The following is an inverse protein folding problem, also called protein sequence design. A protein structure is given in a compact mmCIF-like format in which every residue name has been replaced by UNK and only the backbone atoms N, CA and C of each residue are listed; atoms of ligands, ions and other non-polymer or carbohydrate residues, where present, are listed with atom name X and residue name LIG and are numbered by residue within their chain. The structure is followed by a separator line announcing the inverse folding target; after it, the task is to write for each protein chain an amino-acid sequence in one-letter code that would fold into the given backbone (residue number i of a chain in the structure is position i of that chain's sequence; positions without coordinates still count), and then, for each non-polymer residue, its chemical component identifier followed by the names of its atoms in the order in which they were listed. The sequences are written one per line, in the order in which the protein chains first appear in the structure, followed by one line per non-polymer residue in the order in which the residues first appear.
data_IF_311004204494
#
_entry.id   IF_311004204494
#
_cell.length_a   1.000
_cell.length_b   1.000
_cell.length_c   1.000
_cell.angle_alpha   90.00
_cell.angle_beta   90.00
_cell.angle_gamma   90.00
#
_symmetry.space_group_name_H-M   'P 1'
#
loop_
_entity.id
_entity.type
_entity.pdbx_description
1 polymer ?
#
# COMPACT_ATOMS: atom_id res chain seq x y z
N UNK A 1 38.44 5.79 20.43
CA UNK A 1 37.47 4.43 20.08
C UNK A 1 36.45 4.82 18.49
N UNK A 2 36.54 3.91 17.54
CA UNK A 2 35.92 4.04 16.89
C UNK A 2 34.60 3.11 17.08
N UNK A 3 33.38 3.00 17.59
CA UNK A 3 32.94 2.46 17.75
C UNK A 3 31.94 2.08 16.33
N UNK A 4 32.30 0.58 15.19
CA UNK A 4 31.38 0.57 14.19
C UNK A 4 30.09 0.00 14.96
N UNK A 5 29.04 0.33 14.22
CA UNK A 5 27.32 0.44 14.52
C UNK A 5 27.13 -0.73 13.48
N UNK A 6 26.62 -1.66 13.88
CA UNK A 6 26.10 -3.06 12.93
C UNK A 6 24.57 -3.67 13.14
N UNK A 7 24.19 -2.76 13.53
CA UNK A 7 22.58 -2.37 14.11
C UNK A 7 21.88 -2.07 13.31
N UNK A 8 20.53 -2.45 12.36
CA UNK A 8 19.64 -2.40 11.58
C UNK A 8 19.18 -1.65 12.39
N UNK A 9 18.63 -0.19 11.10
CA UNK A 9 17.46 0.18 11.41
C UNK A 9 15.86 -0.28 11.98
N UNK A 10 15.06 -0.22 13.12
CA UNK A 10 13.85 -0.85 13.29
C UNK A 10 13.04 -0.17 12.40
N UNK A 11 12.47 -0.49 11.53
CA UNK A 11 10.87 -0.15 10.52
C UNK A 11 9.55 -0.21 11.75
N UNK A 12 8.37 0.21 12.29
CA UNK A 12 7.24 0.10 12.84
C UNK A 12 6.27 0.32 11.99
N UNK A 13 5.47 -0.41 11.72
CA UNK A 13 3.83 0.20 11.14
C UNK A 13 3.00 -0.10 12.15
N UNK A 14 1.97 1.29 11.96
CA UNK A 14 1.08 1.82 12.82
C UNK A 14 0.16 0.38 12.97
N UNK A 15 -0.18 0.76 10.79
CA UNK A 15 -1.33 -0.61 10.84
C UNK A 15 -0.29 -1.79 10.15
N UNK A 16 -0.35 -2.90 10.02
CA UNK A 16 0.30 -3.85 9.35
C UNK A 16 -0.65 -4.68 8.67
N UNK A 17 -1.06 -3.78 7.09
CA UNK A 17 -2.12 -4.97 6.32
C UNK A 17 -3.90 -4.70 7.44
N UNK A 18 -4.31 -4.73 5.94
CA UNK A 18 -6.01 -5.11 6.39
C UNK A 18 -6.16 -5.83 5.22
N UNK A 19 -7.44 -7.14 5.72
CA UNK A 19 -7.79 -7.79 4.67
C UNK A 19 -9.25 -7.82 4.42
N UNK A 20 -9.74 -6.83 4.94
CA UNK A 20 -10.93 -5.99 4.23
C UNK A 20 -11.01 -5.41 3.26
N UNK A 21 -11.70 -4.95 2.10
CA UNK A 21 -11.62 -3.96 1.42
C UNK A 21 -11.92 -2.88 1.73
N UNK A 22 -11.33 -1.50 1.34
CA UNK A 22 -11.74 -0.67 1.46
C UNK A 22 -11.34 0.05 0.10
N UNK A 23 -11.55 1.67 -0.31
CA UNK A 23 -11.27 2.38 -1.46
C UNK A 23 -9.81 3.20 -0.97
N UNK A 24 -9.20 2.70 0.39
CA UNK A 24 -7.84 3.61 0.73
C UNK A 24 -7.83 2.90 1.98
N UNK A 25 -6.21 2.87 1.69
CA UNK A 25 -5.54 2.56 2.70
C UNK A 25 -4.84 3.11 3.48
N UNK A 26 -4.32 3.23 4.71
CA UNK A 26 -3.25 4.20 5.61
C UNK A 26 -2.53 3.35 6.52
N UNK A 27 -0.94 3.83 6.92
CA UNK A 27 -0.66 3.90 7.31
C UNK A 27 0.36 4.32 8.64
N UNK A 28 0.63 5.15 9.59
CA UNK A 28 1.93 5.37 10.39
C UNK A 28 3.26 4.84 10.43
N UNK A 29 4.10 5.41 9.86
CA UNK A 29 5.81 4.99 9.93
C UNK A 29 6.65 5.65 10.68
N UNK A 30 6.79 4.59 11.39
CA UNK A 30 8.04 5.03 12.31
C UNK A 30 9.01 4.23 12.29
N UNK A 31 10.29 5.06 11.83
CA UNK A 31 11.79 4.36 12.10
C UNK A 31 12.15 5.02 13.46
N UNK A 32 13.11 3.78 13.80
CA UNK A 32 13.99 3.92 15.17
C UNK A 32 15.45 3.31 14.89
N UNK A 33 16.19 3.59 15.59
CA UNK A 33 17.73 3.16 15.41
C UNK A 33 18.84 3.51 16.51
N UNK A 34 19.43 2.14 16.75
CA UNK A 34 20.79 2.73 18.00
C UNK A 34 21.27 3.63 18.17
N UNK A 35 21.48 4.03 17.01
CA UNK A 35 21.84 5.56 16.59
C UNK A 35 21.39 6.53 15.96
N UNK A 36 21.78 7.08 14.60
CA UNK A 36 20.77 7.99 14.40
C UNK A 36 20.36 7.42 13.19
N UNK A 37 18.68 7.90 12.55
CA UNK A 37 18.54 7.50 11.20
C UNK A 37 18.09 8.35 10.28
N UNK A 38 19.22 7.86 9.08
CA UNK A 38 19.53 8.81 7.76
C UNK A 38 17.80 9.79 7.59
N UNK A 39 17.68 9.92 7.73
CA UNK A 39 15.91 10.77 7.53
C UNK A 39 15.73 11.39 6.31
N UNK A 40 16.77 11.12 5.45
CA UNK A 40 17.07 11.91 4.00
C UNK A 40 16.61 10.66 3.07
N UNK A 41 17.09 9.20 3.93
CA UNK A 41 17.43 7.88 3.23
C UNK A 41 15.67 7.22 3.15
N UNK A 42 14.64 7.75 3.77
CA UNK A 42 13.56 7.26 4.15
C UNK A 42 12.61 7.16 2.68
N UNK A 43 12.55 6.02 2.04
CA UNK A 43 11.42 5.88 1.00
C UNK A 43 10.90 4.81 1.45
N UNK A 44 9.75 4.74 0.41
CA UNK A 44 8.99 3.77 0.02
C UNK A 44 8.38 3.57 -1.27
N UNK A 45 7.57 2.40 -1.55
CA UNK A 45 6.87 1.99 -2.50
C UNK A 45 5.80 1.16 -2.59
N UNK A 46 4.51 1.40 -2.79
CA UNK A 46 3.70 0.26 -2.92
C UNK A 46 3.84 -0.53 -4.27
N UNK A 47 3.29 -2.04 -4.42
CA UNK A 47 3.26 -2.30 -5.64
C UNK A 47 2.57 -3.50 -5.21
N UNK A 48 2.31 -4.93 -5.87
CA UNK A 48 1.58 -5.78 -6.00
C UNK A 48 1.96 -6.77 -5.34
N UNK A 49 3.66 -6.96 -5.76
CA UNK A 49 4.55 -8.09 -5.21
C UNK A 49 5.24 -8.25 -3.82
N UNK A 50 5.20 -9.79 -3.58
CA UNK A 50 5.54 -10.15 -2.02
C UNK A 50 7.08 -10.58 -2.26
N UNK A 51 7.50 -10.24 -3.23
CA UNK A 51 8.93 -10.31 -3.12
C UNK A 51 9.66 -9.21 -3.05
N UNK A 52 10.83 -8.89 -2.14
CA UNK A 52 11.65 -7.66 -1.61
C UNK A 52 12.59 -7.10 -3.48
N UNK A 53 11.55 -5.76 -3.71
CA UNK A 53 12.11 -5.12 -4.51
C UNK A 53 13.89 -4.30 -4.39
N UNK A 54 14.30 -4.07 -5.24
CA UNK A 54 15.47 -3.38 -5.35
C UNK A 54 15.42 -1.57 -5.01
N UNK A 55 16.50 -1.79 -4.14
CA UNK A 55 16.80 -0.49 -3.35
C UNK A 55 15.97 0.75 -3.99
N UNK A 56 17.14 0.71 -5.48
CA UNK A 56 16.82 1.93 -6.66
C UNK A 56 15.32 1.87 -7.31
N UNK A 57 14.33 1.11 -6.73
CA UNK A 57 13.23 0.60 -7.08
C UNK A 57 12.31 1.67 -6.32
N UNK A 58 12.56 1.73 -4.82
CA UNK A 58 12.05 2.34 -3.44
C UNK A 58 12.38 3.92 -3.59
N UNK A 59 11.44 4.73 -4.37
CA UNK A 59 11.82 6.28 -4.66
C UNK A 59 11.30 6.92 -3.92
N UNK A 60 10.19 7.04 -3.38
CA UNK A 60 8.99 8.18 -3.05
C UNK A 60 9.80 7.85 -1.44
N UNK A 61 9.55 9.58 -1.48
CA UNK A 61 10.50 10.17 0.27
C UNK A 61 9.25 10.31 0.93
N UNK A 62 9.46 9.93 2.27
CA UNK A 62 8.33 10.46 3.34
C UNK A 62 9.39 10.74 4.35
N UNK A 63 8.31 11.63 5.55
CA UNK A 63 9.21 12.03 6.51
C UNK A 63 9.22 10.87 7.83
N UNK A 64 10.07 10.48 8.70
CA UNK A 64 9.64 9.78 9.64
C UNK A 64 8.52 9.81 11.06
N UNK A 65 7.62 8.56 11.00
CA UNK A 65 6.67 9.11 12.12
C UNK A 65 4.99 9.73 10.17
N UNK A 66 5.26 9.65 9.21
CA UNK A 66 4.15 10.24 8.58
C UNK A 66 3.26 9.13 8.18
N UNK A 67 1.84 9.62 8.13
CA UNK A 67 0.86 8.20 7.17
C UNK A 67 0.91 8.18 6.45
N UNK A 68 1.26 7.03 5.55
CA UNK A 68 1.46 7.16 4.17
C UNK A 68 0.05 6.06 3.65
N UNK A 69 -0.24 6.64 1.93
CA UNK A 69 -1.67 6.52 1.46
C UNK A 69 -1.70 5.45 0.61
N UNK A 70 -2.49 4.48 0.57
CA UNK A 70 -2.27 3.53 -0.82
C UNK A 70 -2.78 4.59 -2.19
N UNK A 71 -2.39 4.07 -2.75
CA UNK A 71 -2.30 4.45 -4.12
C UNK A 71 -3.57 4.87 -4.65
N UNK A 72 -3.86 5.91 -5.30
CA UNK A 72 -5.64 6.49 -5.39
C UNK A 72 -6.29 5.59 -6.99
N UNK A 73 -7.41 4.97 -7.01
CA UNK A 73 -7.79 4.35 -7.60
C UNK A 73 -7.00 3.03 -7.94
N UNK A 74 -6.65 2.33 -6.75
CA UNK A 74 -5.84 1.01 -6.62
C UNK A 74 -6.91 -0.13 -6.23
N UNK A 75 -6.81 -1.30 -7.24
CA UNK A 75 -7.85 -2.44 -6.71
C UNK A 75 -6.82 -3.27 -6.65
N UNK A 76 -6.79 -4.26 -5.69
CA UNK A 76 -6.62 -5.61 -5.60
C UNK A 76 -5.81 -5.47 -4.18
N UNK A 77 -4.70 -6.56 -4.71
CA UNK A 77 -4.02 -7.11 -3.14
C UNK A 77 -2.60 -5.69 -3.32
N UNK A 78 -2.16 -4.87 -2.31
CA UNK A 78 -1.27 -3.88 -2.18
C UNK A 78 -0.14 -4.49 -1.13
N UNK A 79 0.78 -3.88 -1.39
CA UNK A 79 2.16 -4.13 0.01
C UNK A 79 2.93 -3.05 0.26
N UNK A 80 3.20 -2.18 1.32
CA UNK A 80 4.05 -1.04 1.35
C UNK A 80 5.22 -1.73 1.54
N UNK A 81 5.97 -0.96 0.67
CA UNK A 81 7.89 -1.54 1.22
C UNK A 81 8.18 0.07 1.37
N UNK A 82 8.77 -0.27 2.82
CA UNK A 82 9.99 1.46 3.55
C UNK A 82 11.30 0.63 3.33
N UNK A 83 12.35 1.49 3.14
CA UNK A 83 13.79 1.70 3.18
C UNK A 83 14.06 2.77 4.08
N UNK A 84 14.89 1.99 4.92
CA UNK A 84 15.51 3.37 5.95
C UNK A 84 16.91 2.47 6.38
N UNK A 85 18.02 3.38 6.50
CA UNK A 85 19.13 4.06 6.64
C UNK A 85 19.36 4.18 7.75
N UNK A 86 20.72 3.96 8.25
CA UNK A 86 21.30 5.26 9.28
C UNK A 86 22.07 6.01 9.17
N UNK A 87 22.89 6.36 9.72
CA UNK A 87 24.21 7.21 9.51
C UNK A 87 25.63 6.70 8.74
N UNK A 88 25.32 4.88 9.87
CA UNK A 88 26.64 4.11 9.73
C UNK A 88 26.24 3.43 8.44
N UNK A 89 25.38 3.50 7.60
CA UNK A 89 25.18 2.67 6.29
C UNK A 89 24.07 1.57 6.29
N UNK A 90 24.07 1.04 7.35
CA UNK A 90 23.19 -0.23 7.75
C UNK A 90 21.45 0.40 7.28
N UNK A 91 20.98 -0.88 6.11
CA UNK A 91 19.60 -0.40 5.61
C UNK A 91 19.26 -2.05 5.72
N UNK A 92 17.54 -1.29 5.97
CA UNK A 92 16.38 -1.91 6.21
C UNK A 92 15.10 -1.79 5.46
N UNK A 93 15.00 -2.85 4.83
CA UNK A 93 13.95 -3.09 3.67
C UNK A 93 13.07 -3.86 3.97
N UNK A 94 11.74 -3.49 4.70
CA UNK A 94 10.57 -4.22 5.08
C UNK A 94 9.21 -3.76 4.51
N UNK A 95 8.58 -5.66 4.44
CA UNK A 95 6.90 -5.19 3.87
C UNK A 95 5.99 -4.91 4.86
N UNK A 96 5.25 -4.54 4.56
CA UNK A 96 3.28 -4.78 5.46
C UNK A 96 2.92 -5.93 4.87
N UNK A 97 2.03 -6.36 5.73
CA UNK A 97 0.92 -7.73 5.20
C UNK A 97 0.46 -6.97 3.90
N UNK A 98 -1.02 -7.84 4.07
CA UNK A 98 -1.64 -7.11 2.62
C UNK A 98 -2.33 -6.35 3.03
N UNK A 99 -2.86 -5.53 2.16
CA UNK A 99 -3.72 -4.34 2.31
C UNK A 99 -4.97 -4.25 1.23
N UNK A 100 -6.38 -4.83 1.50
CA UNK A 100 -6.96 -5.29 -0.01
C UNK A 100 -7.66 -3.90 -0.31
N UNK A 101 -7.55 -3.49 -1.28
CA UNK A 101 -7.90 -2.22 -2.41
C UNK A 101 -9.33 -2.65 -3.04
N UNK A 102 -10.41 -2.05 -3.12
CA UNK A 102 -11.50 -2.25 -4.24
C UNK A 102 -12.33 -0.67 -4.49
N UNK A 103 -11.32 -0.24 -5.45
CA UNK A 103 -12.17 0.85 -6.08
C UNK A 103 -12.80 0.38 -7.69
N UNK A 104 -13.42 -0.74 -7.89
CA UNK A 104 -14.11 -1.49 -9.18
C UNK A 104 -15.44 -0.54 -9.21
N UNK A 105 -16.07 -0.32 -10.01
CA UNK A 105 -17.09 0.52 -10.22
C UNK A 105 -18.18 -0.41 -10.99
N UNK A 106 -19.15 -0.60 -10.15
CA UNK A 106 -20.10 -1.54 -10.61
C UNK A 106 -20.46 -1.30 -11.73
N UNK A 107 -20.64 -2.26 -12.37
CA UNK A 107 -21.44 -2.67 -13.69
C UNK A 107 -22.89 -3.13 -13.58
N UNK A 108 -23.65 -2.20 -14.24
CA UNK A 108 -24.95 -2.65 -14.44
C UNK A 108 -25.34 -3.26 -16.11
N UNK A 109 -25.68 -4.61 -16.48
CA UNK A 109 -25.72 -4.72 -17.52
C UNK A 109 -27.63 -4.94 -17.70
N UNK A 110 -28.12 -4.18 -18.16
CA UNK A 110 -29.79 -4.32 -18.55
C UNK A 110 -29.81 -5.12 -20.36
N UNK A 111 -30.55 -6.44 -19.97
CA UNK A 111 -30.43 -6.72 -21.83
C UNK A 111 -31.69 -7.86 -22.18
N UNK A 112 -32.51 -7.04 -23.06
CA UNK A 112 -32.75 -5.93 -23.15
C UNK A 112 -32.63 -4.25 -22.43
N UNK A 113 -32.29 -3.77 -23.18
CA UNK A 113 -32.02 -2.29 -21.93
C UNK A 113 -33.73 -1.73 -22.40
N UNK A 114 -34.25 -1.88 -23.25
CA UNK A 114 -35.47 -1.44 -23.69
C UNK A 114 -36.45 -3.03 -24.05
N UNK A 115 -37.80 -3.07 -23.52
CA UNK A 115 -39.04 -4.11 -23.51
C UNK A 115 -40.49 -3.33 -24.29
N UNK A 116 -40.41 -3.50 -25.78
CA UNK A 116 -41.52 -2.97 -26.03
C UNK A 116 -42.86 -4.22 -26.21
N UNK A 117 -43.87 -3.80 -25.42
CA UNK A 117 -44.90 -4.22 -25.16
C UNK A 117 -45.98 -2.99 -26.20
N UNK A 118 -46.41 -4.31 -27.10
CA UNK A 118 -47.89 -3.84 -27.44
C UNK A 118 -49.55 -3.78 -26.61
N UNK A 119 -49.76 -2.60 -26.51
CA UNK A 119 -50.51 -2.56 -26.38
C UNK A 119 -52.14 -3.61 -25.91
N UNK A 120 -51.94 -4.03 -24.78
CA UNK A 120 -52.85 -5.25 -24.07
C UNK A 120 -52.00 -6.36 -24.33
N UNK A 121 -51.00 -6.93 -24.30
CA UNK A 121 -49.94 -7.95 -24.62
C UNK A 121 -50.13 -7.93 -22.71
N UNK A 122 -49.25 -9.15 -22.49
CA UNK A 122 -49.26 -9.77 -21.05
C UNK A 122 -47.87 -9.98 -21.00
N UNK A 123 -46.72 -9.15 -19.96
CA UNK A 123 -45.98 -9.30 -20.17
C UNK A 123 -45.55 -9.98 -18.61
N UNK A 124 -44.38 -10.83 -19.04
CA UNK A 124 -44.20 -12.12 -17.69
C UNK A 124 -42.48 -11.86 -17.39
N UNK A 125 -41.88 -11.65 -16.34
CA UNK A 125 -40.32 -11.50 -16.34
C UNK A 125 -40.48 -13.00 -15.73
N UNK A 126 -39.06 -13.77 -16.37
CA UNK A 126 -38.60 -14.60 -15.73
C UNK A 126 -37.70 -14.41 -15.16
#
# INVERSE_FOLDING_TARGET
VNVVDNVLPTITFGTNGNSTYAKSRTTKVTVSDNVIVNTSSLKYLWNTSTTKPSEASITNAFTNGATINSPAGATGDYYLWILAKDTSGNTTIQRTSVFKLDNTIPVITVNPATVTITEGSVYTDT
#
